data_IF_103079252477
#
_entry.id   IF_103079252477
#
_cell.length_a   1.000
_cell.length_b   1.000
_cell.length_c   1.000
_cell.angle_alpha   90.00
_cell.angle_beta   90.00
_cell.angle_gamma   90.00
#
_symmetry.space_group_name_H-M   'P 1'
#
loop_
_entity.id
_entity.type
_entity.pdbx_description
1 polymer ?
#
# COMPACT_ATOMS: atom_id res chain seq x y z
N UNK A 1 -9.83 -49.27 33.52
CA UNK A 1 -10.09 -48.06 33.76
C UNK A 1 -8.87 -46.80 34.21
N UNK A 2 -9.64 -45.50 32.97
CA UNK A 2 -9.23 -44.54 33.23
C UNK A 2 -7.72 -44.31 33.25
N UNK A 3 -6.85 -43.92 32.41
CA UNK A 3 -5.97 -42.64 32.02
C UNK A 3 -5.81 -42.03 31.09
N UNK A 4 -6.45 -41.12 31.18
CA UNK A 4 -7.09 -39.93 29.58
C UNK A 4 -5.78 -38.89 30.19
N UNK A 5 -4.93 -39.44 29.11
CA UNK A 5 -4.03 -38.13 28.56
C UNK A 5 -3.97 -36.76 27.82
N UNK A 6 -4.56 -36.09 27.94
CA UNK A 6 -4.76 -34.70 27.50
C UNK A 6 -4.13 -33.39 27.33
N UNK A 7 -2.65 -33.51 26.39
CA UNK A 7 -2.01 -33.05 26.35
C UNK A 7 -1.50 -33.28 24.83
N UNK A 8 -2.01 -32.77 23.73
CA UNK A 8 -1.55 -32.42 22.71
C UNK A 8 -2.46 -31.37 21.81
N UNK A 9 -2.93 -30.00 22.44
CA UNK A 9 -3.27 -28.82 22.23
C UNK A 9 -2.35 -28.25 22.63
N UNK A 10 -1.56 -27.69 21.52
CA UNK A 10 -0.18 -26.85 21.81
C UNK A 10 0.52 -26.43 19.94
N UNK A 11 -0.05 -26.84 18.79
CA UNK A 11 0.71 -26.78 17.64
C UNK A 11 -0.58 -26.21 16.97
N UNK A 12 -0.99 -24.57 17.09
CA UNK A 12 -1.75 -23.85 16.52
C UNK A 12 -1.27 -22.27 16.44
N UNK A 13 -0.22 -21.72 17.14
CA UNK A 13 0.34 -21.26 16.95
C UNK A 13 1.54 -19.92 16.39
N UNK A 14 2.14 -20.78 15.78
CA UNK A 14 3.58 -20.48 14.98
C UNK A 14 3.97 -20.48 13.20
N UNK A 15 2.65 -20.79 12.79
CA UNK A 15 2.86 -21.00 11.60
C UNK A 15 2.18 -19.69 10.55
N UNK A 16 2.12 -18.51 10.83
CA UNK A 16 1.50 -17.67 9.56
C UNK A 16 1.97 -16.44 10.01
N UNK A 17 2.67 -16.39 9.16
CA UNK A 17 3.59 -14.74 8.33
C UNK A 17 2.98 -14.90 6.85
N UNK A 18 2.04 -15.04 6.32
CA UNK A 18 2.03 -15.08 4.91
C UNK A 18 1.31 -14.48 4.28
N UNK A 19 0.15 -13.26 5.03
CA UNK A 19 -0.59 -11.86 4.59
C UNK A 19 0.12 -11.12 4.49
N UNK A 20 1.08 -10.61 4.50
CA UNK A 20 1.76 -9.30 4.71
C UNK A 20 2.59 -8.86 3.43
N UNK A 21 2.68 -9.75 2.47
CA UNK A 21 3.54 -9.58 0.91
C UNK A 21 2.83 -8.33 0.08
N UNK A 22 1.37 -8.92 0.37
CA UNK A 22 0.90 -8.40 -1.06
C UNK A 22 0.34 -6.81 -0.87
N UNK A 23 0.89 -5.91 0.13
CA UNK A 23 0.52 -4.21 0.06
C UNK A 23 2.01 -3.47 -0.32
N UNK A 24 2.85 -4.06 -0.80
CA UNK A 24 4.04 -3.18 -1.76
C UNK A 24 3.43 -2.73 -2.90
N UNK A 25 3.23 -1.08 -2.64
CA UNK A 25 2.80 -0.74 -3.97
C UNK A 25 3.56 -0.84 -5.43
N UNK A 26 3.04 -1.48 -6.54
CA UNK A 26 3.63 -1.68 -7.86
C UNK A 26 4.69 -0.91 -8.59
N UNK A 27 5.89 -1.15 -8.93
CA UNK A 27 6.77 0.28 -9.26
C UNK A 27 6.14 0.52 -10.78
N UNK A 28 5.97 2.15 -10.87
CA UNK A 28 5.52 2.69 -12.01
C UNK A 28 6.55 2.29 -13.11
N UNK A 29 6.34 1.62 -14.15
CA UNK A 29 6.93 1.69 -15.54
C UNK A 29 6.73 2.87 -16.17
N UNK A 30 7.44 2.89 -17.67
CA UNK A 30 6.85 3.46 -18.92
C UNK A 30 5.85 2.99 -19.32
N UNK A 31 4.84 3.68 -19.75
CA UNK A 31 3.62 2.96 -20.70
C UNK A 31 2.30 2.52 -19.99
N UNK A 32 2.60 2.34 -18.40
CA UNK A 32 1.43 2.50 -17.77
C UNK A 32 0.91 3.75 -17.41
N UNK A 33 -0.93 3.49 -17.07
CA UNK A 33 -1.42 4.46 -16.68
C UNK A 33 -0.87 5.18 -15.14
N UNK A 34 -0.37 6.40 -15.31
CA UNK A 34 0.08 6.80 -14.21
C UNK A 34 -1.26 6.58 -12.97
N UNK A 35 -1.12 6.36 -11.71
CA UNK A 35 -1.66 6.30 -10.43
C UNK A 35 -2.66 7.54 -10.13
N UNK A 36 -3.81 7.60 -10.10
CA UNK A 36 -3.57 8.73 -9.32
C UNK A 36 -3.55 8.98 -8.01
N UNK A 37 -3.85 10.28 -7.43
CA UNK A 37 -3.44 10.32 -6.30
C UNK A 37 -4.19 12.12 -6.41
N UNK A 38 -4.68 12.36 -5.11
CA UNK A 38 -5.31 13.93 -4.43
C UNK A 38 -4.49 14.86 -3.11
N UNK A 39 -3.79 15.72 -3.74
CA UNK A 39 -3.23 16.48 -2.84
C UNK A 39 -3.81 17.50 -2.18
N UNK A 40 -3.14 18.45 -0.64
CA UNK A 40 -3.91 19.41 -0.63
C UNK A 40 -2.62 20.40 -1.36
N UNK A 41 -2.98 21.11 -2.16
CA UNK A 41 -1.92 22.42 -2.98
C UNK A 41 -1.99 23.61 -2.09
N UNK A 42 -1.28 24.55 -2.24
CA UNK A 42 -0.94 25.71 -1.62
C UNK A 42 -1.74 26.64 -1.25
N UNK A 43 -3.27 26.74 -1.85
CA UNK A 43 -3.73 27.48 -1.67
C UNK A 43 -5.38 26.30 -0.69
N UNK A 44 -4.93 25.51 0.07
CA UNK A 44 -5.34 24.53 0.50
C UNK A 44 -6.69 23.74 -0.20
N UNK A 45 -6.75 23.56 -1.77
CA UNK A 45 -8.09 23.42 -2.41
C UNK A 45 -7.35 21.66 -2.52
N UNK A 46 -7.98 20.57 -2.65
CA UNK A 46 -8.24 19.35 -3.12
C UNK A 46 -7.49 19.46 -4.65
N UNK A 47 -6.75 18.17 -4.67
CA UNK A 47 -6.39 18.48 -6.47
C UNK A 47 -6.06 17.31 -6.54
N UNK A 48 -6.89 16.45 -8.18
CA UNK A 48 -5.97 15.07 -8.25
C UNK A 48 -5.15 15.24 -9.68
N UNK A 49 -4.33 14.13 -9.66
CA UNK A 49 -3.51 13.79 -11.05
C UNK A 49 -4.78 13.76 -12.30
N UNK A 50 -6.20 13.03 -12.02
CA UNK A 50 -7.26 13.30 -13.19
C UNK A 50 -7.95 14.36 -13.11
N UNK A 51 -7.52 15.67 -12.68
CA UNK A 51 -8.32 17.21 -12.85
C UNK A 51 -6.95 17.41 -14.07
N UNK A 52 -5.84 17.10 -14.45
CA UNK A 52 -5.12 17.65 -15.39
C UNK A 52 -4.96 16.31 -16.87
N UNK A 53 -5.91 15.90 -16.63
CA UNK A 53 -6.32 14.55 -17.96
C UNK A 53 -5.78 15.44 -19.12
N UNK A 54 -5.38 14.66 -20.20
CA UNK A 54 -5.19 15.54 -21.53
C UNK A 54 -3.93 16.41 -21.59
N UNK A 55 -3.75 16.83 -20.84
CA UNK A 55 -2.01 17.73 -20.40
C UNK A 55 -1.13 17.12 -20.34
N UNK A 56 0.25 17.35 -21.05
CA UNK A 56 1.69 16.56 -20.94
C UNK A 56 2.01 17.28 -19.55
N UNK A 57 2.12 16.31 -18.46
CA UNK A 57 2.94 16.83 -17.21
C UNK A 57 3.86 15.69 -16.77
N UNK A 58 4.91 16.78 -15.87
CA UNK A 58 6.29 16.39 -15.51
C UNK A 58 5.60 16.46 -14.09
N UNK A 59 6.11 15.30 -13.03
CA UNK A 59 5.83 15.21 -11.66
C UNK A 59 7.22 15.10 -11.15
N UNK A 60 7.43 16.25 -9.84
CA UNK A 60 8.81 16.42 -9.08
C UNK A 60 8.34 15.77 -7.87
N UNK A 61 8.86 15.10 -7.67
CA UNK A 61 8.76 14.98 -5.95
C UNK A 61 10.48 15.58 -5.45
N UNK A 62 10.01 16.55 -4.65
CA UNK A 62 10.91 16.81 -3.80
C UNK A 62 10.86 16.46 -2.36
N UNK A 63 12.05 15.88 -2.01
CA UNK A 63 12.06 15.61 -0.62
C UNK A 63 12.22 16.77 0.94
N UNK A 64 12.18 17.91 0.52
CA UNK A 64 12.10 19.03 1.05
C UNK A 64 11.30 20.29 0.51
N UNK A 65 10.26 20.70 1.18
CA UNK A 65 9.57 22.33 1.08
C UNK A 65 10.37 22.88 2.31
N UNK A 66 11.31 23.70 2.00
CA UNK A 66 12.10 24.68 3.47
C UNK A 66 11.00 25.62 3.54
#
# INVERSE_FOLDING_TARGET
MKRFNMFAAAIALISMPMLQAANQPAAVKVGDKAPDFTLTSTDHKQVSLSDYAGKQLILVFSRAHW
#
